data_IF_177747130752
#
_entry.id   IF_177747130752
#
_cell.length_a   1.000
_cell.length_b   1.000
_cell.length_c   1.000
_cell.angle_alpha   90.00
_cell.angle_beta   90.00
_cell.angle_gamma   90.00
#
_symmetry.space_group_name_H-M   'P 1'
#
loop_
_entity.id
_entity.type
_entity.pdbx_description
1 polymer ?
#
# COMPACT_ATOMS: atom_id res chain seq x y z
N UNK A 1 36.80 1.16 -31.66
CA UNK A 1 36.68 1.43 -29.97
C UNK A 1 35.62 0.08 -29.51
N UNK A 2 36.28 -0.80 -29.54
CA UNK A 2 35.54 -1.86 -28.48
C UNK A 2 34.98 -1.27 -26.98
N UNK A 3 33.83 -0.89 -26.17
CA UNK A 3 33.74 -0.74 -25.33
C UNK A 3 33.46 -1.73 -24.63
N UNK A 4 34.12 -2.34 -23.24
CA UNK A 4 34.39 -3.76 -22.79
C UNK A 4 32.98 -3.67 -21.98
N UNK A 5 32.04 -4.59 -21.94
CA UNK A 5 30.82 -4.59 -21.04
C UNK A 5 31.67 -5.58 -19.89
N UNK A 6 31.67 -4.58 -18.89
CA UNK A 6 31.86 -4.93 -17.68
C UNK A 6 30.57 -5.51 -16.59
N UNK A 7 29.81 -6.14 -17.49
CA UNK A 7 28.18 -7.14 -16.75
C UNK A 7 28.82 -8.06 -15.57
N UNK A 8 28.83 -7.22 -14.27
CA UNK A 8 28.74 -7.37 -13.57
C UNK A 8 27.24 -7.74 -12.93
N UNK A 9 26.75 -9.38 -13.42
CA UNK A 9 25.61 -9.97 -13.51
C UNK A 9 25.53 -9.87 -11.99
N UNK A 10 24.02 -8.98 -11.85
CA UNK A 10 23.12 -9.46 -10.37
C UNK A 10 23.08 -10.59 -10.10
N UNK A 11 23.31 -10.66 -8.99
CA UNK A 11 23.46 -12.40 -8.49
C UNK A 11 21.52 -12.40 -8.87
N UNK A 12 21.38 -13.65 -9.49
CA UNK A 12 20.02 -14.26 -9.47
C UNK A 12 19.67 -13.98 -8.13
N UNK A 13 17.95 -13.95 -7.51
CA UNK A 13 18.05 -14.15 -6.23
C UNK A 13 17.26 -15.46 -6.67
N UNK A 14 17.99 -16.64 -6.01
CA UNK A 14 17.75 -17.61 -6.12
C UNK A 14 18.81 -18.51 -5.77
N UNK A 15 19.92 -18.75 -4.96
CA UNK A 15 20.90 -20.07 -4.22
C UNK A 15 21.69 -19.41 -3.53
N UNK A 16 20.86 -19.26 -2.10
CA UNK A 16 21.53 -20.01 -0.93
C UNK A 16 20.96 -20.70 0.13
N UNK A 17 19.90 -21.82 -0.01
CA UNK A 17 19.11 -22.97 0.39
C UNK A 17 20.34 -23.32 1.46
N UNK A 18 19.94 -23.21 2.39
CA UNK A 18 20.00 -23.69 3.74
C UNK A 18 19.96 -22.92 5.07
N UNK A 19 18.70 -22.94 5.52
CA UNK A 19 18.29 -22.21 7.01
C UNK A 19 18.59 -20.97 7.42
N UNK A 20 18.14 -20.27 6.22
CA UNK A 20 18.75 -18.21 6.66
C UNK A 20 17.74 -18.40 7.94
N UNK A 21 18.73 -17.89 8.87
CA UNK A 21 17.77 -17.07 10.04
C UNK A 21 17.21 -15.81 9.76
N UNK A 22 16.27 -15.42 10.12
CA UNK A 22 15.52 -14.37 9.99
C UNK A 22 16.42 -13.43 9.78
N UNK A 23 15.84 -11.49 9.88
CA UNK A 23 16.56 -10.83 10.08
C UNK A 23 17.47 -10.51 11.08
N UNK A 24 19.03 -9.97 11.09
CA UNK A 24 19.55 -10.04 12.52
C UNK A 24 18.91 -9.24 13.40
N UNK A 25 18.41 -7.82 12.93
CA UNK A 25 18.31 -6.94 13.53
C UNK A 25 16.93 -6.20 12.86
N UNK A 26 15.97 -5.72 13.66
CA UNK A 26 14.60 -4.92 12.84
C UNK A 26 14.76 -3.55 13.31
N UNK A 27 14.70 -2.70 12.53
CA UNK A 27 14.89 -0.77 12.95
C UNK A 27 13.12 -0.77 12.69
N UNK A 28 12.36 0.05 13.43
CA UNK A 28 11.07 0.28 12.63
C UNK A 28 11.66 1.74 12.60
N UNK A 29 10.82 2.25 11.76
CA UNK A 29 10.73 3.71 11.11
C UNK A 29 9.34 3.96 11.08
N UNK A 30 8.96 5.29 12.31
CA UNK A 30 7.50 5.49 12.03
C UNK A 30 7.64 7.22 11.44
N UNK A 31 7.10 7.36 10.62
CA UNK A 31 7.05 8.83 10.25
C UNK A 31 5.58 9.31 10.90
N UNK A 32 5.44 10.33 11.50
CA UNK A 32 4.48 10.91 12.20
C UNK A 32 4.10 12.30 12.14
N UNK A 33 2.90 12.68 12.16
CA UNK A 33 2.83 14.39 11.88
C UNK A 33 1.43 14.94 12.27
N UNK A 34 1.56 15.35 13.71
CA UNK A 34 1.03 15.51 14.51
C UNK A 34 -0.69 13.86 14.81
N UNK A 35 0.49 13.28 15.66
CA UNK A 35 -0.20 11.77 15.86
C UNK A 35 -0.27 11.78 17.07
N UNK A 36 -0.40 12.81 18.59
CA UNK A 36 -0.73 12.13 19.77
C UNK A 36 -1.60 11.55 20.25
N UNK A 37 -2.70 11.20 19.54
CA UNK A 37 -3.89 10.50 19.90
C UNK A 37 -3.17 8.74 19.63
N UNK A 38 -2.23 8.79 18.41
CA UNK A 38 -2.34 7.42 18.54
C UNK A 38 -0.76 6.66 18.34
N UNK A 39 0.31 7.83 18.38
CA UNK A 39 1.54 7.33 18.58
C UNK A 39 2.08 6.31 19.66
N UNK A 40 1.19 6.75 21.04
CA UNK A 40 1.45 5.69 21.98
C UNK A 40 1.28 4.09 21.94
N UNK A 41 0.12 3.57 21.36
CA UNK A 41 -0.39 3.22 21.10
C UNK A 41 0.64 2.16 19.96
N UNK A 42 0.47 2.82 18.71
CA UNK A 42 1.89 2.33 18.10
C UNK A 42 3.10 1.75 18.70
N UNK A 43 3.53 2.68 19.13
CA UNK A 43 5.24 2.12 19.98
C UNK A 43 4.86 0.83 21.07
N UNK A 44 3.52 0.61 21.54
CA UNK A 44 2.65 -0.52 22.72
C UNK A 44 3.02 -1.44 21.37
N UNK A 45 2.31 -1.42 20.30
CA UNK A 45 1.88 -2.24 19.07
C UNK A 45 3.13 -2.92 18.56
N UNK A 46 4.60 -2.06 18.61
CA UNK A 46 5.55 -2.70 18.17
C UNK A 46 6.84 -3.13 18.95
N UNK A 47 6.15 -3.02 20.86
CA UNK A 47 6.95 -3.71 21.91
C UNK A 47 6.25 -5.09 21.98
N UNK A 48 5.05 -5.28 22.09
CA UNK A 48 4.36 -6.45 22.12
C UNK A 48 4.18 -7.48 21.22
N UNK A 49 5.09 -6.79 19.72
CA UNK A 49 5.65 -7.80 18.86
C UNK A 49 5.99 -9.29 19.73
N UNK A 50 5.70 -10.43 19.08
CA UNK A 50 6.35 -12.05 19.38
C UNK A 50 7.80 -11.94 18.53
N UNK A 51 7.84 -11.07 17.70
CA UNK A 51 9.50 -10.52 17.51
C UNK A 51 9.70 -9.14 17.41
N UNK A 52 9.81 -8.48 18.48
CA UNK A 52 9.67 -6.71 18.97
C UNK A 52 10.77 -6.36 17.82
N UNK A 53 11.05 -5.18 17.50
CA UNK A 53 11.55 -4.66 17.04
C UNK A 53 12.78 -4.17 17.91
N UNK A 54 14.40 -4.42 17.20
CA UNK A 54 15.64 -3.94 18.48
C UNK A 54 15.16 -2.61 18.43
N UNK A 55 15.03 -1.80 17.58
CA UNK A 55 14.99 -0.44 17.75
C UNK A 55 13.58 0.49 17.01
N UNK A 56 12.97 1.34 17.67
CA UNK A 56 11.84 2.16 17.11
C UNK A 56 11.87 3.99 17.27
N UNK A 57 12.40 4.03 15.94
CA UNK A 57 12.33 5.10 15.67
C UNK A 57 11.21 6.30 14.96
N UNK A 58 10.48 7.38 16.26
CA UNK A 58 9.47 7.92 15.60
C UNK A 58 10.08 8.82 15.01
N UNK A 59 9.71 9.16 13.62
CA UNK A 59 10.66 10.61 12.72
C UNK A 59 9.20 12.00 13.51
N UNK A 60 9.03 12.69 14.21
CA UNK A 60 8.11 13.67 14.69
C UNK A 60 8.21 14.79 13.17
N UNK A 61 7.76 14.51 12.04
CA UNK A 61 7.59 15.46 11.01
C UNK A 61 6.95 16.55 11.06
N UNK A 62 7.51 17.61 11.38
CA UNK A 62 6.53 19.36 10.84
C UNK A 62 5.91 18.76 12.45
N UNK A 63 5.87 18.26 13.44
CA UNK A 63 4.95 18.61 14.53
C UNK A 63 4.42 19.73 15.28
N UNK A 64 3.31 20.13 15.85
CA UNK A 64 2.74 21.05 16.11
C UNK A 64 2.42 20.46 17.83
N UNK A 65 1.69 19.25 18.06
CA UNK A 65 1.67 19.10 18.93
C UNK A 65 2.70 17.99 20.14
N UNK A 66 1.92 16.79 20.72
CA UNK A 66 2.64 16.20 21.62
C UNK A 66 3.41 15.29 21.18
N UNK A 67 3.01 14.80 19.54
CA UNK A 67 3.72 13.21 19.19
C UNK A 67 5.28 13.06 19.53
N UNK A 68 5.90 14.52 19.59
CA UNK A 68 7.55 14.06 19.86
C UNK A 68 7.53 13.77 21.18
N UNK A 69 7.11 14.21 22.16
CA UNK A 69 7.37 14.04 23.67
C UNK A 69 6.91 12.74 24.56
N UNK A 70 5.60 11.86 23.69
CA UNK A 70 4.81 11.35 24.22
C UNK A 70 5.78 9.97 23.50
N UNK A 71 6.09 10.52 22.27
CA UNK A 71 7.28 9.34 21.88
C UNK A 71 8.13 9.15 22.81
N UNK A 72 9.04 9.76 23.14
CA UNK A 72 9.94 9.52 24.01
C UNK A 72 9.80 8.98 24.98
N UNK A 73 8.89 9.61 25.74
CA UNK A 73 8.16 8.86 27.13
C UNK A 73 7.82 7.48 26.87
N UNK A 74 7.09 7.15 25.74
CA UNK A 74 6.75 5.87 25.08
C UNK A 74 8.30 4.94 25.34
N UNK A 75 9.68 5.37 24.98
CA UNK A 75 11.01 5.16 25.28
C UNK A 75 11.45 4.90 23.76
N UNK A 76 10.92 5.16 22.86
CA UNK A 76 10.72 5.54 21.32
C UNK A 76 12.54 6.10 20.95
N UNK A 77 13.34 6.17 20.45
CA UNK A 77 13.86 6.92 19.49
C UNK A 77 13.32 7.83 18.81
N UNK A 78 13.68 9.27 19.07
CA UNK A 78 12.79 10.62 18.66
C UNK A 78 14.02 11.12 17.38
N UNK A 79 13.39 11.42 16.18
CA UNK A 79 13.96 12.21 15.01
C UNK A 79 13.07 13.41 15.10
N UNK A 80 13.38 14.38 14.80
CA UNK A 80 12.45 15.65 14.58
C UNK A 80 13.04 16.30 12.96
N UNK A 81 12.31 16.53 12.41
CA UNK A 81 12.22 17.39 11.03
C UNK A 81 11.39 18.79 11.10
N UNK A 82 12.10 19.96 10.59
CA UNK A 82 11.56 21.22 10.46
C UNK A 82 11.92 21.15 9.19
N UNK A 83 10.92 22.02 8.71
CA UNK A 83 10.73 21.99 7.11
C UNK A 83 10.49 21.29 5.88
N UNK A 84 10.36 20.15 6.34
CA UNK A 84 9.95 19.34 5.43
C UNK A 84 9.31 19.32 4.56
N UNK A 85 9.47 19.36 3.26
CA UNK A 85 8.05 19.90 2.21
C UNK A 85 7.39 18.25 1.31
N UNK A 86 8.26 17.25 1.25
CA UNK A 86 8.42 15.76 0.96
C UNK A 86 7.34 14.98 1.88
N UNK A 87 6.79 15.69 2.61
CA UNK A 87 6.13 14.97 3.76
C UNK A 87 6.45 13.37 4.35
N UNK A 88 5.61 12.40 4.44
CA UNK A 88 6.14 10.78 4.90
C UNK A 88 7.77 10.54 3.86
N UNK A 89 7.60 10.65 2.64
CA UNK A 89 8.96 10.36 2.24
C UNK A 89 10.06 11.23 2.54
N UNK A 90 10.01 12.55 2.46
CA UNK A 90 10.89 13.34 3.42
C UNK A 90 11.21 12.50 4.27
N UNK A 91 10.36 12.32 5.34
CA UNK A 91 10.92 11.76 6.80
C UNK A 91 11.14 10.68 6.60
N UNK A 92 10.90 9.79 6.19
CA UNK A 92 11.51 8.14 5.78
C UNK A 92 13.10 8.32 5.19
N UNK A 93 13.08 9.26 4.46
CA UNK A 93 14.64 9.55 3.55
C UNK A 93 15.82 10.37 4.92
N UNK A 94 14.94 11.49 5.61
CA UNK A 94 16.20 11.75 6.80
C UNK A 94 16.28 11.15 7.50
N UNK A 95 15.48 9.77 7.89
CA UNK A 95 16.26 9.05 8.72
C UNK A 95 16.46 7.94 8.17
N UNK A 96 16.35 7.01 7.10
CA UNK A 96 17.63 6.17 5.82
C UNK A 96 18.58 6.69 6.06
N UNK A 97 18.94 8.23 5.76
CA UNK A 97 20.00 8.60 5.72
C UNK A 97 21.10 8.88 6.81
N UNK A 98 20.81 8.23 7.67
CA UNK A 98 21.49 8.64 9.03
C UNK A 98 21.67 7.13 9.49
N UNK A 99 20.42 6.22 9.08
CA UNK A 99 20.38 4.91 9.93
C UNK A 99 21.09 3.48 9.24
N UNK A 100 20.73 3.67 7.49
CA UNK A 100 21.01 3.06 7.29
C UNK A 100 22.50 2.51 6.71
N UNK A 101 23.17 3.30 6.97
CA UNK A 101 24.93 3.23 6.93
C UNK A 101 24.90 2.74 8.33
N UNK A 102 24.43 2.70 9.14
CA UNK A 102 25.29 1.90 10.70
C UNK A 102 23.75 0.55 10.41
N UNK A 103 23.29 -0.06 9.55
CA UNK A 103 22.99 -1.21 9.51
C UNK A 103 23.87 -2.42 8.73
N UNK A 104 23.55 -3.21 8.96
CA UNK A 104 24.16 -4.77 8.19
C UNK A 104 23.06 -5.01 6.94
N UNK A 105 23.83 -5.78 6.04
CA UNK A 105 22.72 -6.43 4.90
C UNK A 105 21.72 -7.62 5.52
N UNK A 106 21.72 -7.74 6.18
CA UNK A 106 21.06 -9.00 7.23
C UNK A 106 20.11 -8.28 7.96
N UNK A 107 20.78 -7.12 8.20
CA UNK A 107 19.11 -6.27 8.76
C UNK A 107 17.97 -5.80 8.22
N UNK A 108 16.84 -5.79 8.53
CA UNK A 108 15.94 -5.28 7.86
C UNK A 108 15.36 -3.82 8.53
N UNK A 109 14.44 -3.59 7.62
CA UNK A 109 13.75 -1.93 8.23
C UNK A 109 12.07 -2.37 7.84
N UNK A 110 11.45 -1.82 9.07
CA UNK A 110 9.96 -2.03 8.95
C UNK A 110 9.87 -0.34 9.09
N UNK A 111 8.56 0.18 7.91
CA UNK A 111 8.33 1.15 7.75
C UNK A 111 6.55 1.15 7.94
N UNK A 112 6.10 2.19 8.85
CA UNK A 112 5.01 1.94 9.43
C UNK A 112 4.20 3.02 9.79
N UNK A 113 2.66 3.34 9.65
CA UNK A 113 2.06 4.46 9.47
C UNK A 113 1.90 4.50 10.83
N UNK A 114 1.64 5.96 11.66
CA UNK A 114 2.03 6.30 12.96
C UNK A 114 0.33 5.97 13.43
N UNK A 115 -0.99 6.16 12.19
CA UNK A 115 -2.07 5.51 13.40
C UNK A 115 -2.28 4.01 12.76
N UNK A 116 -1.72 3.66 12.46
CA UNK A 116 -1.91 1.60 12.19
C UNK A 116 -1.07 0.80 13.58
N UNK A 117 -1.57 0.18 13.74
CA UNK A 117 -1.36 -1.13 14.61
C UNK A 117 -1.11 -2.57 14.33
N UNK A 118 -0.05 -2.62 14.08
CA UNK A 118 0.47 -4.36 13.90
C UNK A 118 -0.19 -5.27 15.11
N UNK A 119 -0.96 -6.39 14.50
CA UNK A 119 -1.39 -7.37 15.48
C UNK A 119 0.34 -8.38 15.58
N UNK A 120 0.18 -9.09 17.42
CA UNK A 120 1.64 -9.42 17.70
C UNK A 120 2.28 -10.43 17.02
N UNK A 121 1.55 -10.88 16.18
CA UNK A 121 2.43 -11.98 15.08
C UNK A 121 3.07 -11.27 13.79
N UNK A 122 2.95 -9.92 13.61
CA UNK A 122 3.25 -9.31 12.52
C UNK A 122 4.63 -9.14 11.91
N UNK A 123 5.63 -9.15 12.59
CA UNK A 123 7.12 -8.60 12.91
C UNK A 123 7.66 -10.23 12.36
N UNK A 124 7.00 -11.40 12.72
CA UNK A 124 7.59 -12.54 12.81
C UNK A 124 7.10 -13.25 11.39
N UNK A 125 5.82 -13.02 11.15
CA UNK A 125 4.91 -13.18 9.87
C UNK A 125 5.75 -12.90 8.63
N UNK A 126 6.63 -11.18 8.81
CA UNK A 126 7.25 -10.78 8.07
C UNK A 126 8.77 -10.91 7.45
N UNK A 127 9.03 -11.40 8.96
CA UNK A 127 10.69 -12.05 9.25
C UNK A 127 11.15 -12.79 8.42
N UNK A 128 10.02 -13.96 8.54
CA UNK A 128 9.58 -15.65 8.04
C UNK A 128 9.87 -15.19 6.75
N UNK A 129 9.19 -14.32 5.84
CA UNK A 129 8.94 -14.06 4.49
C UNK A 129 10.52 -13.39 3.73
N UNK A 130 11.19 -12.54 4.57
CA UNK A 130 12.75 -12.50 4.15
C UNK A 130 13.42 -13.35 4.50
N UNK A 131 13.97 -14.15 5.61
CA UNK A 131 14.48 -15.43 5.81
C UNK A 131 13.95 -16.77 4.21
N UNK A 132 12.95 -16.53 3.61
CA UNK A 132 12.31 -17.15 2.30
C UNK A 132 12.78 -16.47 1.17
N UNK A 133 13.86 -15.01 1.34
CA UNK A 133 14.14 -14.40 0.56
C UNK A 133 13.14 -13.47 -0.74
N UNK A 134 12.33 -13.15 0.18
CA UNK A 134 11.75 -12.02 -0.45
C UNK A 134 12.39 -10.76 -0.06
N UNK A 135 12.35 -9.64 -0.80
CA UNK A 135 13.04 -8.30 -0.79
C UNK A 135 12.20 -7.74 0.64
N UNK A 136 10.83 -7.46 0.39
CA UNK A 136 9.96 -7.13 1.24
C UNK A 136 8.32 -7.67 1.38
N UNK A 137 8.15 -7.61 2.48
CA UNK A 137 6.91 -8.28 2.82
C UNK A 137 5.84 -6.99 3.62
N UNK A 138 4.77 -6.93 3.07
CA UNK A 138 3.80 -6.04 3.72
C UNK A 138 2.63 -6.40 4.35
N UNK A 139 1.65 -5.91 5.10
CA UNK A 139 0.89 -6.51 5.84
C UNK A 139 -0.51 -6.46 5.42
N UNK A 140 -1.39 -6.97 5.64
CA UNK A 140 -2.83 -7.34 5.52
C UNK A 140 -3.19 -6.39 6.57
N UNK A 141 -4.35 -5.57 6.10
CA UNK A 141 -5.11 -4.00 7.08
C UNK A 141 -6.16 -4.08 7.15
N UNK A 142 -6.94 -4.11 8.10
CA UNK A 142 -8.41 -4.05 9.02
C UNK A 142 -8.49 -2.41 9.11
N UNK A 143 -9.90 -1.86 8.75
CA UNK A 143 -9.79 -0.65 8.96
C UNK A 143 -10.56 -0.84 10.08
N UNK A 144 -10.32 -0.26 10.98
CA UNK A 144 -10.79 0.47 12.80
C UNK A 144 -12.62 0.36 12.46
N UNK A 145 -13.00 0.98 13.69
CA UNK A 145 -14.54 1.44 13.65
C UNK A 145 -14.37 2.60 13.41
N UNK A 146 -15.63 2.81 12.95
CA UNK A 146 -15.77 4.30 12.91
C UNK A 146 -16.04 4.88 11.60
N UNK A 147 -16.44 6.14 11.09
CA UNK A 147 -17.18 6.14 9.37
C UNK A 147 -18.25 6.13 9.11
N UNK A 148 -19.16 5.68 10.06
CA UNK A 148 -20.61 5.31 9.94
C UNK A 148 -20.40 4.51 8.38
N UNK A 149 -21.73 4.79 7.26
CA UNK A 149 -21.66 3.96 6.43
C UNK A 149 -20.51 4.06 5.57
N UNK A 150 -19.94 4.78 5.30
CA UNK A 150 -18.51 5.10 4.00
C UNK A 150 -17.50 4.45 5.06
N UNK A 151 -17.80 4.68 6.29
CA UNK A 151 -16.16 3.43 6.86
C UNK A 151 -16.27 1.98 6.79
N UNK A 152 -18.17 1.38 7.01
CA UNK A 152 -18.19 0.31 6.98
C UNK A 152 -18.23 -0.48 5.77
N UNK A 153 -18.25 0.48 4.35
CA UNK A 153 -18.09 -0.29 3.37
C UNK A 153 -16.28 -0.19 2.89
N UNK A 154 -15.35 0.45 2.95
CA UNK A 154 -14.40 0.57 3.46
C UNK A 154 -13.96 -0.66 4.04
N UNK A 155 -14.42 -1.00 5.03
CA UNK A 155 -13.87 -2.18 5.90
C UNK A 155 -14.54 -3.37 5.21
N UNK A 156 -15.34 -3.61 4.29
CA UNK A 156 -15.71 -4.49 3.50
C UNK A 156 -14.78 -4.97 2.02
N UNK A 157 -14.72 -3.52 1.42
CA UNK A 157 -13.37 -3.43 0.90
C UNK A 157 -12.00 -4.12 1.26
N UNK A 158 -11.73 -3.78 1.99
CA UNK A 158 -10.26 -4.48 2.86
C UNK A 158 -10.72 -5.80 3.02
N UNK A 159 -11.52 -6.44 3.65
CA UNK A 159 -11.90 -7.67 3.92
C UNK A 159 -11.57 -8.50 2.52
N UNK A 160 -12.13 -7.55 1.81
CA UNK A 160 -12.17 -8.65 -0.01
C UNK A 160 -10.75 -8.63 -0.63
N UNK A 161 -10.36 -7.43 -0.52
CA UNK A 161 -8.81 -7.37 -0.69
C UNK A 161 -7.63 -8.32 0.16
N UNK A 162 -8.01 -8.17 1.54
CA UNK A 162 -7.34 -9.24 2.42
C UNK A 162 -7.47 -10.78 1.85
N UNK A 163 -8.68 -10.98 1.28
CA UNK A 163 -9.01 -12.51 0.87
C UNK A 163 -8.92 -13.03 -0.60
N UNK A 164 -8.75 -11.56 -1.03
CA UNK A 164 -7.67 -11.80 -2.54
C UNK A 164 -6.69 -12.04 -2.59
N UNK A 165 -5.79 -11.15 -1.72
CA UNK A 165 -4.36 -11.58 -1.59
C UNK A 165 -4.09 -12.97 -0.54
N UNK A 166 -4.75 -13.84 0.03
CA UNK A 166 -4.55 -15.13 0.60
C UNK A 166 -4.73 -16.05 -0.23
N UNK A 167 -6.01 -15.68 -1.31
CA UNK A 167 -6.35 -16.48 -2.69
C UNK A 167 -4.69 -16.78 -3.64
N UNK A 168 -4.67 -15.35 -3.13
CA UNK A 168 -2.85 -15.53 -4.13
C UNK A 168 -1.63 -15.28 -3.84
N UNK A 169 -1.95 -16.10 -2.57
CA UNK A 169 -0.72 -16.68 -1.35
C UNK A 169 0.51 -15.14 -1.48
N UNK A 170 0.20 -14.36 -1.31
CA UNK A 170 0.49 -12.89 -0.50
C UNK A 170 1.14 -12.40 -1.83
N UNK A 171 0.53 -12.71 -3.15
CA UNK A 171 1.10 -11.97 -4.07
C UNK A 171 0.53 -10.72 -4.50
N UNK A 172 0.94 -9.87 -4.52
CA UNK A 172 0.73 -8.38 -4.93
C UNK A 172 1.08 -7.49 -5.81
N UNK A 173 0.47 -6.68 -6.44
CA UNK A 173 1.27 -6.05 -7.54
C UNK A 173 1.69 -4.67 -6.51
N UNK A 174 1.39 -4.00 -5.46
CA UNK A 174 2.05 -3.38 -4.61
C UNK A 174 1.85 -3.90 -3.19
N UNK A 175 3.08 -3.61 -2.02
CA UNK A 175 2.87 -3.67 -0.90
C UNK A 175 2.33 -2.66 -0.34
N UNK A 176 1.82 -2.92 1.06
CA UNK A 176 0.91 -1.65 1.59
C UNK A 176 1.88 -0.97 2.05
N UNK A 177 1.82 0.66 2.01
CA UNK A 177 2.54 1.65 3.02
C UNK A 177 1.99 2.02 4.01
N UNK A 178 0.71 1.32 4.82
CA UNK A 178 0.74 1.18 5.99
C UNK A 178 1.53 0.62 7.36
N UNK A 179 2.53 -0.65 6.55
CA UNK A 179 2.89 -1.37 6.72
C UNK A 179 3.93 -2.26 6.19
N UNK A 180 5.54 -2.15 5.90
CA UNK A 180 5.92 -3.36 5.33
C UNK A 180 7.41 -3.12 5.87
N UNK A 181 7.90 -4.71 5.82
CA UNK A 181 9.46 -5.03 6.61
C UNK A 181 9.94 -4.88 4.95
N UNK A 182 11.45 -4.34 5.25
CA UNK A 182 11.83 -4.12 4.01
C UNK A 182 13.62 -4.99 4.70
N UNK A 183 13.94 -5.63 3.18
CA UNK A 183 15.49 -5.78 3.60
C UNK A 183 16.53 -4.72 3.02
N UNK A 184 17.22 -4.37 4.09
CA UNK A 184 18.42 -3.64 4.02
C UNK A 184 19.23 -3.25 2.93
N UNK A 185 19.84 -4.95 2.24
CA UNK A 185 20.22 -5.01 1.14
C UNK A 185 19.33 -4.54 0.18
N UNK A 186 18.46 -4.81 -0.05
CA UNK A 186 17.20 -4.39 -1.09
C UNK A 186 17.30 -2.53 -1.16
N UNK A 187 16.94 -2.32 0.04
CA UNK A 187 16.98 -0.67 0.37
C UNK A 187 18.23 0.01 -0.50
N UNK A 188 19.12 -0.56 -0.46
CA UNK A 188 20.46 -0.18 -0.67
C UNK A 188 20.75 -0.31 -2.18
N UNK A 189 20.19 -1.63 -2.45
CA UNK A 189 20.25 -1.91 -4.29
C UNK A 189 19.42 -0.80 -4.77
N UNK A 190 18.16 -0.04 -4.24
CA UNK A 190 17.40 1.05 -4.93
C UNK A 190 18.03 1.91 -5.11
N UNK A 191 18.96 2.07 -4.17
CA UNK A 191 19.53 3.54 -3.57
C UNK A 191 20.63 3.65 -4.74
N UNK A 192 21.22 2.47 -5.02
CA UNK A 192 22.40 2.50 -5.93
C UNK A 192 21.85 2.26 -7.32
N UNK A 193 21.26 1.84 -7.50
CA UNK A 193 20.35 1.78 -9.01
C UNK A 193 19.80 3.03 -9.50
N UNK A 194 19.06 3.88 -8.78
CA UNK A 194 18.61 5.30 -8.72
C UNK A 194 20.05 6.23 -9.20
N UNK A 195 20.63 6.37 -8.16
CA UNK A 195 21.86 6.70 -8.87
C UNK A 195 22.90 6.24 -9.70
N UNK A 196 22.27 5.28 -10.14
CA UNK A 196 23.45 4.82 -11.75
C UNK A 196 22.19 4.89 -12.79
N UNK A 197 21.34 5.44 -13.01
CA UNK A 197 19.98 5.40 -13.54
C UNK A 197 19.14 3.98 -13.96
N UNK A 198 19.21 3.13 -13.42
CA UNK A 198 18.97 1.91 -13.54
C UNK A 198 17.53 2.05 -13.14
N UNK A 199 17.03 2.91 -12.25
CA UNK A 199 15.68 3.12 -11.88
C UNK A 199 15.27 5.17 -12.64
N UNK A 200 14.36 5.00 -12.40
CA UNK A 200 13.53 6.17 -12.83
C UNK A 200 13.93 7.11 -11.66
N UNK A 201 14.46 8.60 -11.84
CA UNK A 201 14.70 9.17 -10.71
C UNK A 201 13.71 9.48 -9.73
N UNK A 202 14.27 9.56 -8.36
CA UNK A 202 13.24 9.54 -7.47
C UNK A 202 13.05 10.67 -6.73
N UNK A 203 13.63 11.59 -7.35
CA UNK A 203 13.65 13.00 -7.01
C UNK A 203 14.94 14.06 -6.39
N UNK A 204 15.92 13.21 -6.25
CA UNK A 204 17.23 13.46 -5.69
C UNK A 204 17.84 12.31 -5.34
N UNK A 205 17.75 11.14 -5.77
CA UNK A 205 18.29 10.05 -5.26
C UNK A 205 18.01 9.30 -4.35
N UNK A 206 17.41 9.45 -3.81
CA UNK A 206 16.41 8.81 -2.52
C UNK A 206 15.96 7.57 -2.42
N UNK A 207 15.91 6.61 -1.42
CA UNK A 207 15.00 5.68 -1.79
C UNK A 207 13.25 5.21 -1.78
N UNK A 208 13.03 6.54 -1.23
CA UNK A 208 11.42 6.81 -1.27
C UNK A 208 11.51 7.96 -2.08
N UNK A 209 10.80 7.75 -3.50
CA UNK A 209 10.41 8.95 -4.51
C UNK A 209 9.43 10.21 -4.00
N UNK A 210 10.27 11.73 -3.91
CA UNK A 210 9.39 12.78 -3.73
C UNK A 210 8.60 13.17 -5.36
N UNK A 211 8.80 12.22 -5.80
CA UNK A 211 7.97 12.72 -7.29
C UNK A 211 6.60 11.84 -7.77
N UNK A 212 6.67 10.93 -6.88
CA UNK A 212 4.97 10.30 -6.71
C UNK A 212 4.37 10.79 -5.58
N UNK A 213 3.09 10.37 -6.00
CA UNK A 213 1.69 10.31 -4.58
C UNK A 213 2.01 8.83 -4.27
N UNK A 214 2.30 8.15 -4.31
CA UNK A 214 2.16 6.53 -4.09
C UNK A 214 3.83 5.76 -3.65
N UNK A 215 4.66 6.07 -2.70
CA UNK A 215 6.01 5.67 -2.68
C UNK A 215 5.83 4.71 -2.05
N UNK A 216 4.83 3.93 -1.64
CA UNK A 216 5.03 2.28 -1.92
C UNK A 216 4.47 2.01 -2.56
N UNK A 217 3.78 2.19 -3.51
CA UNK A 217 4.05 1.54 -5.22
C UNK A 217 4.87 1.95 -6.02
N UNK A 218 5.88 2.73 -5.72
CA UNK A 218 7.00 2.94 -6.59
C UNK A 218 7.89 2.49 -6.09
N UNK A 219 7.93 2.12 -4.70
CA UNK A 219 8.80 1.53 -3.69
C UNK A 219 8.84 -0.54 -4.32
N UNK A 220 7.65 -0.79 -4.38
CA UNK A 220 7.34 -2.10 -4.94
C UNK A 220 7.65 -2.08 -6.34
N UNK A 221 7.71 -1.53 -7.41
CA UNK A 221 8.17 -1.26 -8.70
C UNK A 221 9.65 -1.33 -8.91
N UNK A 222 9.81 -0.60 -8.18
CA UNK A 222 11.17 0.04 -7.52
C UNK A 222 12.34 -1.42 -7.84
N UNK A 223 11.73 -2.38 -6.77
CA UNK A 223 12.15 -3.19 -6.12
C UNK A 223 11.68 -4.59 -7.23
N UNK A 224 10.91 -4.50 -7.82
CA UNK A 224 10.52 -5.80 -8.77
C UNK A 224 11.13 -5.75 -9.91
N UNK A 225 11.65 -4.15 -10.37
CA UNK A 225 12.39 -3.92 -11.52
C UNK A 225 13.95 -4.48 -11.67
N UNK A 226 14.58 -4.39 -10.29
CA UNK A 226 15.81 -5.01 -10.05
C UNK A 226 15.44 -6.44 -9.53
N UNK A 227 14.69 -7.17 -9.75
CA UNK A 227 14.86 -8.85 -9.91
C UNK A 227 13.92 -9.11 -8.38
N UNK A 228 13.66 -8.33 -7.39
CA UNK A 228 13.09 -8.48 -6.08
C UNK A 228 11.92 -9.49 -6.08
N UNK A 229 12.00 -9.95 -5.62
CA UNK A 229 10.25 -10.46 -4.88
C UNK A 229 9.82 -9.87 -3.55
N UNK A 230 8.34 -9.51 -3.90
CA UNK A 230 7.53 -8.91 -3.01
C UNK A 230 6.28 -9.73 -2.11
N UNK A 231 6.23 -9.71 -1.50
CA UNK A 231 4.83 -10.18 -0.52
C UNK A 231 4.01 -9.66 0.77
N UNK A 232 2.79 -9.75 0.61
CA UNK A 232 1.94 -10.06 1.75
C UNK A 232 1.51 -11.21 2.51
N UNK A 233 2.37 -11.94 3.48
CA UNK A 233 1.68 -13.02 3.77
C UNK A 233 0.08 -12.85 4.58
N UNK A 234 -0.37 -13.98 4.83
CA UNK A 234 -2.10 -13.61 5.07
C UNK A 234 -1.91 -13.34 6.94
N UNK A 235 -0.60 -14.03 7.28
CA UNK A 235 -0.78 -13.76 8.87
C UNK A 235 0.09 -12.69 9.26
N UNK A 236 0.43 -11.80 8.40
CA UNK A 236 1.18 -10.41 9.14
C UNK A 236 -0.28 -9.27 8.41
N UNK A 237 -1.33 -9.35 9.78
CA UNK A 237 -1.95 -8.46 9.76
C UNK A 237 -2.14 -7.39 10.61
N UNK A 238 -2.66 -6.28 10.69
CA UNK A 238 -2.79 -5.02 11.08
C UNK A 238 -3.93 -4.19 11.26
N UNK A 239 -4.32 -3.48 11.73
CA UNK A 239 -5.52 -1.93 11.81
C UNK A 239 -4.74 -0.78 11.31
N UNK A 240 -5.96 0.07 10.77
CA UNK A 240 -5.53 1.12 10.61
C UNK A 240 -7.01 2.02 10.19
N UNK A 241 -6.62 3.52 10.05
CA UNK A 241 -8.05 4.17 10.33
C UNK A 241 -8.70 3.91 8.91
N UNK A 242 -10.31 4.40 8.89
CA UNK A 242 -10.86 4.43 7.63
C UNK A 242 -11.22 6.04 7.49
N UNK A 243 -11.03 6.43 6.23
CA UNK A 243 -11.49 7.78 5.92
C UNK A 243 -13.57 8.46 6.66
N UNK A 244 -13.37 9.05 7.44
CA UNK A 244 -14.70 9.00 8.19
C UNK A 244 -15.84 10.01 7.06
N UNK A 245 -15.47 10.89 6.49
CA UNK A 245 -15.87 11.00 5.41
C UNK A 245 -16.11 10.87 3.89
N UNK A 246 -16.84 10.92 3.04
CA UNK A 246 -16.63 10.90 1.74
C UNK A 246 -15.96 11.43 1.31
N UNK A 247 -15.64 13.25 1.50
CA UNK A 247 -14.86 13.81 0.69
C UNK A 247 -13.16 13.12 0.99
N UNK A 248 -13.21 12.92 2.36
CA UNK A 248 -11.50 12.33 2.28
C UNK A 248 -11.56 11.09 1.73
N UNK A 249 -12.15 10.17 1.60
CA UNK A 249 -11.97 8.96 0.89
C UNK A 249 -11.97 9.47 -0.79
N UNK A 250 -12.50 10.21 -1.16
CA UNK A 250 -12.10 10.89 -2.41
C UNK A 250 -11.42 11.07 -2.71
N UNK A 251 -10.31 11.66 -1.67
CA UNK A 251 -9.01 12.74 -1.61
C UNK A 251 -7.98 11.63 -1.67
N UNK A 252 -8.29 10.39 -0.69
CA UNK A 252 -7.40 8.93 -0.49
C UNK A 252 -7.12 8.22 -1.81
N UNK A 253 -8.52 8.11 -2.27
CA UNK A 253 -8.71 7.47 -3.56
C UNK A 253 -8.22 8.02 -4.92
N UNK A 254 -8.27 9.55 -5.00
CA UNK A 254 -7.87 9.99 -6.16
C UNK A 254 -6.26 9.97 -6.51
N UNK A 255 -5.48 10.23 -4.72
CA UNK A 255 -4.39 10.22 -4.40
C UNK A 255 -3.42 8.68 -4.76
N UNK A 256 -4.15 7.53 -4.02
CA UNK A 256 -3.80 6.15 -4.94
C UNK A 256 -4.15 6.08 -6.03
N UNK A 257 -5.27 6.40 -7.25
CA UNK A 257 -5.30 5.73 -8.32
C UNK A 257 -4.26 6.77 -9.66
N UNK A 258 -4.44 8.36 -9.32
CA UNK A 258 -3.32 8.84 -9.78
C UNK A 258 -2.03 8.89 -9.56
N UNK A 259 -1.53 8.14 -8.36
CA UNK A 259 0.00 7.95 -7.88
C UNK A 259 0.21 6.90 -8.89
N UNK A 260 -0.52 5.42 -8.46
CA UNK A 260 -0.04 4.35 -9.35
C UNK A 260 -0.39 4.85 -10.98
N UNK A 261 -1.31 5.55 -11.66
CA UNK A 261 -0.99 5.69 -13.12
C UNK A 261 0.66 6.40 -13.57
N UNK A 262 0.96 7.39 -12.26
CA UNK A 262 1.69 8.15 -12.82
C UNK A 262 3.02 7.57 -12.44
N UNK A 263 3.63 6.61 -11.33
CA UNK A 263 4.34 5.67 -11.74
C UNK A 263 4.78 4.81 -12.67
N UNK A 264 3.22 3.81 -13.13
CA UNK A 264 3.32 2.93 -14.38
C UNK A 264 4.16 4.14 -15.24
N UNK A 265 3.80 5.30 -15.32
CA UNK A 265 4.41 6.33 -16.42
C UNK A 265 5.66 6.61 -16.22
N UNK A 266 6.29 6.37 -15.31
CA UNK A 266 7.87 6.69 -14.73
C UNK A 266 8.41 5.34 -15.10
N UNK A 267 7.84 4.66 -14.79
CA UNK A 267 8.49 2.96 -15.11
C UNK A 267 8.54 2.85 -16.43
N UNK A 268 7.51 3.17 -17.50
CA UNK A 268 6.79 3.18 -18.64
C UNK A 268 6.85 1.45 -19.09
N UNK A 269 6.45 1.21 -20.17
CA UNK A 269 6.22 -0.65 -20.52
C UNK A 269 7.07 -1.40 -20.73
N UNK A 270 7.40 -2.16 -19.29
CA UNK A 270 8.38 -3.05 -19.12
C UNK A 270 7.55 -4.29 -18.23
N UNK A 271 8.32 -5.71 -18.47
CA UNK A 271 7.48 -6.74 -18.38
C UNK A 271 7.20 -6.51 -17.07
N UNK A 272 7.42 -5.94 -16.17
CA UNK A 272 7.04 -5.75 -14.54
C UNK A 272 6.01 -5.00 -14.59
N UNK A 273 5.74 -3.73 -15.33
CA UNK A 273 4.52 -2.83 -15.36
C UNK A 273 3.63 -3.14 -16.02
N UNK A 274 3.43 -4.58 -17.17
CA UNK A 274 2.62 -4.99 -17.85
C UNK A 274 1.29 -5.43 -17.56
N UNK A 275 1.70 -5.81 -16.39
CA UNK A 275 0.34 -6.62 -15.58
C UNK A 275 0.27 -5.19 -14.74
N UNK A 276 0.07 -4.15 -14.50
CA UNK A 276 -0.24 -2.82 -13.88
C UNK A 276 -1.26 -2.15 -14.85
N UNK A 277 -0.50 -2.10 -16.23
CA UNK A 277 -1.05 -1.64 -17.31
C UNK A 277 -2.14 -2.24 -17.97
N UNK A 278 -2.26 -3.46 -17.63
CA UNK A 278 -3.33 -4.31 -18.30
C UNK A 278 -4.51 -4.11 -17.30
N UNK A 279 -4.46 -4.05 -15.84
CA UNK A 279 -5.07 -3.74 -15.26
C UNK A 279 -6.11 -2.51 -14.85
N UNK A 280 -5.12 -1.55 -15.13
CA UNK A 280 -5.56 -0.16 -15.60
C UNK A 280 -6.84 0.11 -16.93
N UNK A 281 -6.20 -0.42 -17.99
CA UNK A 281 -6.79 -0.81 -18.78
C UNK A 281 -8.39 -1.49 -18.56
N UNK A 282 -8.70 -2.50 -17.88
CA UNK A 282 -9.27 -3.34 -16.85
C UNK A 282 -10.40 -2.57 -16.73
N UNK A 283 -9.98 -1.66 -15.83
CA UNK A 283 -10.50 -0.75 -14.71
C UNK A 283 -11.27 0.74 -15.69
N UNK A 284 -10.69 1.02 -16.87
CA UNK A 284 -11.11 2.32 -17.49
C UNK A 284 -12.40 1.67 -18.37
N UNK A 285 -12.20 0.12 -19.04
CA UNK A 285 -12.92 0.03 -19.76
C UNK A 285 -14.22 -0.66 -18.58
N UNK A 286 -14.01 -0.44 -17.40
CA UNK A 286 -15.17 -1.38 -16.39
C UNK A 286 -16.08 0.04 -16.57
N UNK A 287 -15.31 0.87 -15.85
CA UNK A 287 -16.01 2.72 -15.82
C UNK A 287 -16.66 3.15 -16.87
N UNK A 288 -16.24 2.76 -18.47
CA UNK A 288 -17.00 2.81 -19.38
C UNK A 288 -18.44 1.70 -19.72
N UNK A 289 -18.21 0.38 -19.14
CA UNK A 289 -19.02 -0.45 -19.44
C UNK A 289 -19.93 -0.18 -17.93
N UNK A 290 -20.06 0.60 -16.77
CA UNK A 290 -20.87 0.96 -15.82
C UNK A 290 -21.93 1.86 -16.33
N UNK A 291 -20.76 3.43 -16.70
CA UNK A 291 -21.86 4.62 -17.30
C UNK A 291 -22.82 4.07 -18.77
N UNK A 292 -22.58 3.07 -19.64
CA UNK A 292 -23.40 2.56 -20.58
C UNK A 292 -24.50 1.78 -19.31
N UNK A 293 -24.20 1.13 -18.58
CA UNK A 293 -25.35 0.35 -17.95
C UNK A 293 -25.89 1.12 -17.15
N UNK A 294 -25.65 2.17 -16.20
CA UNK A 294 -26.02 3.20 -16.13
C UNK A 294 -26.94 4.11 -17.34
N UNK A 295 -26.80 4.26 -18.46
CA UNK A 295 -27.92 5.00 -19.30
C UNK A 295 -28.61 3.71 -19.41
N UNK A 296 -28.45 2.99 -19.83
CA UNK A 296 -29.44 1.62 -19.92
C UNK A 296 -30.87 1.90 -19.17
N UNK A 297 -29.99 1.81 -17.72
CA UNK A 297 -31.35 1.77 -16.62
C UNK A 297 -32.02 3.29 -16.78
N UNK A 298 -31.27 4.00 -17.33
CA UNK A 298 -32.00 5.71 -16.71
C UNK A 298 -32.90 5.36 -18.26
N UNK A 299 -33.12 4.84 -19.60
CA UNK A 299 -33.74 4.38 -20.87
C UNK A 299 -34.62 3.48 -20.95
N UNK A 300 -34.28 2.73 -19.49
CA UNK A 300 -35.25 1.12 -19.93
C UNK A 300 -36.71 1.77 -19.09
N UNK A 301 -36.99 2.56 -18.63
CA UNK A 301 -38.26 2.47 -18.17
C UNK A 301 -39.34 3.24 -19.62
N UNK A 302 -38.64 3.84 -20.40
CA UNK A 302 -39.39 4.85 -21.64
C UNK A 302 -39.44 3.44 -22.85
N UNK A 303 -38.25 2.56 -23.11
CA UNK A 303 -38.15 1.34 -23.82
C UNK A 303 -38.97 0.12 -23.92
N UNK A 304 -39.59 0.24 -22.59
CA UNK A 304 -40.39 -1.18 -22.07
C UNK A 304 -39.02 -1.99 -21.42
N UNK A 305 -39.24 -2.37 -20.02
CA UNK A 305 -38.22 -3.57 -19.36
C UNK A 305 -38.48 -4.77 -19.42
N UNK A 306 -37.32 -5.49 -20.37
CA UNK A 306 -37.56 -6.70 -20.69
C UNK A 306 -36.39 -7.34 -19.45
N UNK A 307 -37.08 -8.15 -18.22
CA UNK A 307 -36.12 -8.12 -17.47
C UNK A 307 -34.83 -9.63 -18.17
N UNK A 308 -33.90 -9.28 -18.71
CA UNK A 308 -32.67 -10.45 -19.40
C UNK A 308 -32.21 -11.72 -17.96
N UNK A 309 -32.44 -12.94 -18.16
CA UNK A 309 -32.04 -13.85 -17.38
C UNK A 309 -30.60 -13.98 -17.12
N UNK A 310 -29.81 -13.10 -18.31
CA UNK A 310 -28.11 -12.67 -18.05
C UNK A 310 -27.68 -12.05 -16.84
N UNK A 311 -28.51 -10.72 -17.01
CA UNK A 311 -28.56 -9.81 -15.83
C UNK A 311 -28.69 -10.18 -14.72
N UNK A 312 -29.56 -10.90 -14.21
CA UNK A 312 -30.18 -11.61 -13.28
C UNK A 312 -29.19 -12.66 -12.62
N UNK A 313 -28.44 -13.60 -13.81
CA UNK A 313 -27.27 -14.37 -13.18
C UNK A 313 -26.20 -13.48 -12.43
N UNK A 314 -25.88 -12.45 -13.61
CA UNK A 314 -24.48 -11.76 -13.04
C UNK A 314 -24.49 -11.22 -11.82
N UNK A 315 -26.22 -10.87 -11.30
CA UNK A 315 -26.83 -9.54 -10.14
C UNK A 315 -26.44 -11.27 -9.11
N UNK A 316 -26.92 -12.56 -9.16
CA UNK A 316 -26.82 -13.05 -8.29
C UNK A 316 -25.02 -13.50 -7.91
N UNK A 317 -24.49 -14.08 -8.80
CA UNK A 317 -22.96 -13.89 -8.84
C UNK A 317 -21.98 -13.20 -7.91
N UNK A 318 -22.43 -11.84 -8.31
CA UNK A 318 -21.87 -10.82 -7.31
C UNK A 318 -22.37 -10.77 -6.07
N UNK A 319 -23.92 -11.19 -5.61
CA UNK A 319 -24.50 -10.76 -4.24
C UNK A 319 -23.03 -12.26 -3.85
N UNK A 320 -23.47 -12.99 -4.17
CA UNK A 320 -22.81 -14.55 -3.41
C UNK A 320 -21.74 -14.43 -3.32
N UNK A 321 -20.68 -13.19 -4.50
CA UNK A 321 -19.56 -12.87 -4.28
C UNK A 321 -19.28 -12.23 -3.09
N UNK A 322 -20.15 -10.90 -2.86
CA UNK A 322 -20.11 -10.32 -1.77
C UNK A 322 -20.47 -11.04 -0.01
N UNK A 323 -21.45 -11.91 -0.31
CA UNK A 323 -21.81 -12.42 0.88
C UNK A 323 -20.66 -13.11 1.65
N UNK A 324 -20.02 -13.95 0.53
CA UNK A 324 -18.90 -14.89 0.84
C UNK A 324 -17.61 -13.85 1.33
N UNK A 325 -17.07 -13.12 0.74
CA UNK A 325 -16.26 -12.12 0.88
C UNK A 325 -16.29 -11.44 2.26
N UNK A 326 -17.66 -11.18 2.56
CA UNK A 326 -17.45 -10.13 3.86
C UNK A 326 -18.10 -11.28 5.19
N UNK A 327 -17.96 -12.40 4.74
CA UNK A 327 -18.39 -13.37 5.72
C UNK A 327 -18.02 -13.09 6.91
N UNK A 328 -16.97 -12.85 6.92
CA UNK A 328 -15.80 -12.98 8.46
C UNK A 328 -15.74 -11.53 9.21
N UNK A 329 -16.54 -10.56 8.70
CA UNK A 329 -16.68 -9.56 9.66
C UNK A 329 -18.19 -9.71 10.18
N UNK A 330 -19.07 -11.18 10.02
CA UNK A 330 -20.66 -11.05 10.99
C UNK A 330 -21.69 -11.42 9.75
N UNK A 331 -22.83 -12.17 9.85
CA UNK A 331 -24.08 -12.26 8.99
C UNK A 331 -24.50 -11.33 8.97
N UNK A 332 -24.58 -10.47 9.84
CA UNK A 332 -25.24 -9.48 9.59
C UNK A 332 -25.02 -8.28 8.36
N UNK A 333 -23.74 -7.95 8.78
CA UNK A 333 -22.75 -7.20 7.31
C UNK A 333 -22.76 -8.26 6.04
N UNK A 334 -22.69 -9.09 6.10
CA UNK A 334 -22.56 -10.25 5.26
C UNK A 334 -24.14 -10.26 4.36
N UNK A 335 -24.79 -10.32 5.11
CA UNK A 335 -26.41 -10.20 4.50
C UNK A 335 -26.76 -8.68 3.75
N UNK A 336 -26.24 -7.44 4.49
CA UNK A 336 -26.39 -6.14 3.83
C UNK A 336 -25.35 -6.29 2.19
N UNK A 337 -24.23 -6.75 2.51
CA UNK A 337 -23.19 -6.59 1.35
C UNK A 337 -24.19 -7.55 0.16
N UNK A 338 -25.23 -8.48 0.36
CA UNK A 338 -26.05 -9.75 -0.35
C UNK A 338 -27.19 -8.66 -1.15
N UNK A 339 -27.05 -7.54 -0.41
CA UNK A 339 -28.72 -6.79 -1.26
C UNK A 339 -27.68 -5.98 -2.42
N UNK A 340 -26.94 -5.71 -2.69
CA UNK A 340 -25.87 -5.32 -4.05
C UNK A 340 -25.45 -4.21 -3.63
N UNK A 341 -26.93 -3.17 -3.29
CA UNK A 341 -27.47 -1.60 -3.80
C UNK A 341 -25.97 -0.83 -2.82
N UNK A 342 -26.09 -0.99 -1.59
CA UNK A 342 -24.97 0.03 -0.94
C UNK A 342 -23.57 -0.39 -1.50
N UNK A 343 -23.26 -1.63 -1.82
CA UNK A 343 -22.06 -1.84 -2.78
C UNK A 343 -21.62 -1.19 -4.49
N UNK A 344 -22.53 -1.71 -4.92
CA UNK A 344 -22.90 -1.22 -6.47
C UNK A 344 -22.30 0.58 -6.06
N UNK A 345 -23.36 1.76 -5.35
CA UNK A 345 -23.12 3.04 -5.02
C UNK A 345 -21.81 2.99 -4.87
N UNK A 346 -21.40 2.22 -3.83
CA UNK A 346 -20.15 2.42 -3.16
C UNK A 346 -18.66 2.56 -5.06
N UNK A 347 -19.35 1.38 -5.35
CA UNK A 347 -18.33 0.93 -6.81
C UNK A 347 -18.45 2.22 -8.19
N UNK A 348 -20.03 2.63 -7.73
CA UNK A 348 -20.15 3.59 -8.70
C UNK A 348 -19.37 5.06 -8.32
N UNK A 349 -19.11 5.43 -6.72
CA UNK A 349 -18.38 6.37 -6.42
C UNK A 349 -16.84 6.33 -6.78
N UNK A 350 -16.77 5.03 -6.27
CA UNK A 350 -14.84 5.14 -6.95
C UNK A 350 -14.78 5.03 -8.47
N UNK A 351 -15.76 4.42 -9.31
CA UNK A 351 -15.42 5.11 -10.10
C UNK A 351 -15.88 6.61 -10.63
N UNK A 352 -16.06 7.11 -10.15
CA UNK A 352 -16.14 8.46 -10.59
C UNK A 352 -15.09 9.45 -10.29
N UNK A 353 -14.47 8.65 -9.00
CA UNK A 353 -12.80 9.04 -8.54
C UNK A 353 -11.83 8.68 -9.71
N UNK A 354 -12.42 7.69 -10.34
CA UNK A 354 -11.03 6.97 -11.07
C UNK A 354 -11.60 8.09 -12.31
N UNK A 355 -12.50 8.19 -13.06
CA UNK A 355 -12.66 9.45 -13.42
C UNK A 355 -11.91 10.59 -14.01
N UNK A 356 -12.36 11.34 -12.32
CA UNK A 356 -11.66 12.69 -11.94
C UNK A 356 -9.84 11.89 -11.85
N UNK A 357 -9.59 10.98 -11.63
CA UNK A 357 -8.02 10.56 -11.47
C UNK A 357 -7.87 10.94 -13.17
N UNK A 358 -7.79 10.42 -13.53
CA UNK A 358 -7.76 10.10 -15.36
C UNK A 358 -7.49 11.38 -15.55
N UNK A 359 -9.02 11.98 -15.34
CA UNK A 359 -9.01 13.80 -15.81
C UNK A 359 -7.47 14.10 -15.52
N UNK A 360 -7.96 14.45 -14.16
CA UNK A 360 -6.28 15.57 -13.80
C UNK A 360 -4.87 14.59 -14.26
N UNK A 361 -4.57 13.53 -15.07
CA UNK A 361 -3.54 13.16 -15.55
C UNK A 361 -3.44 14.07 -16.95
N UNK A 362 -4.55 13.70 -18.01
CA UNK A 362 -4.92 14.25 -19.21
C UNK A 362 -4.24 15.90 -19.36
N UNK A 363 -5.23 16.22 -18.23
CA UNK A 363 -5.31 17.77 -18.38
C UNK A 363 -3.93 18.15 -17.13
N UNK A 364 -3.18 17.93 -16.73
CA UNK A 364 -2.07 18.16 -16.25
C UNK A 364 -2.36 18.83 -14.74
N UNK A 365 -3.32 18.72 -13.74
CA UNK A 365 -3.36 19.53 -13.12
C UNK A 365 -2.91 19.37 -11.73
N UNK A 366 -3.10 20.48 -11.18
CA UNK A 366 -2.14 20.31 -9.62
C UNK A 366 -1.84 19.43 -9.08
N UNK A 367 -0.60 18.59 -8.92
CA UNK A 367 -1.29 17.53 -7.01
C UNK A 367 -1.37 18.08 -6.27
N UNK A 368 -3.24 17.98 -5.64
CA UNK A 368 -3.85 17.92 -4.89
C UNK A 368 -3.16 17.13 -3.64
N UNK A 369 -2.87 17.42 -2.22
CA UNK A 369 -2.04 16.14 -1.45
C UNK A 369 -3.63 15.97 -0.51
#
# INVERSE_FOLDING_TARGET
MRCSDSGRRVPKAGATGTGASGPERIVALVPAHNEEETIEQTISALREQTRPADRIIVIADNCSDATASLSRASGAEVMVTQGNEHKKAGAINYALERVLPGLSDRDAMLVQDADSFMDPGFLEATSRKLAEGFAAAGGNFRGRPGGGICGALQRNEYARYARDTARKQGRVLCITGVGTLLSVAALRDVVAAIKDGRLPDSGGGYAYSYATLTEDNWMTLALTHLGYRVVSPKDATMSTEVMLTWRELAKQRLRWKRGAFEDLLSFGFTRQTLKGWLLQLVSTVGVVASIAYVATLLVAPWAGFHPNPIFLAITVVYAVERLVTVRSRGWKTALASATVVPEWFYDLYLQAVQVRALWGIVWRTQKSW
#
